data_IF_540530440624
#
_entry.id   IF_540530440624
#
_cell.length_a   1.000
_cell.length_b   1.000
_cell.length_c   1.000
_cell.angle_alpha   90.00
_cell.angle_beta   90.00
_cell.angle_gamma   90.00
#
_symmetry.space_group_name_H-M   'P 1'
#
loop_
_entity.id
_entity.type
_entity.pdbx_description
1 polymer ?
#
# COMPACT_ATOMS: atom_id res chain seq x y z
N UNK A 1 55.52 19.96 11.10
CA UNK A 1 55.14 18.83 11.03
C UNK A 1 55.91 17.68 9.85
N UNK A 2 56.79 16.37 10.08
CA UNK A 2 57.76 16.06 9.38
C UNK A 2 57.24 15.62 8.39
N UNK A 3 55.84 15.02 8.24
CA UNK A 3 55.38 13.67 7.34
C UNK A 3 54.79 15.23 5.90
N UNK A 4 54.77 16.21 6.27
CA UNK A 4 53.68 16.63 5.47
C UNK A 4 54.85 16.93 4.30
N UNK A 5 56.03 17.51 3.92
CA UNK A 5 56.69 17.35 2.93
C UNK A 5 56.74 16.32 2.18
N UNK A 6 57.26 14.85 3.17
CA UNK A 6 57.38 13.48 2.38
C UNK A 6 56.06 13.03 1.41
N UNK A 7 54.90 13.28 2.20
CA UNK A 7 53.74 12.98 1.90
C UNK A 7 53.40 13.96 0.01
N UNK A 8 53.77 15.03 0.20
CA UNK A 8 53.53 16.26 -1.07
C UNK A 8 54.24 15.21 -1.96
N UNK A 9 55.77 15.31 -1.96
CA UNK A 9 56.47 14.75 -2.60
C UNK A 9 55.38 13.37 -3.82
N UNK A 10 55.38 12.72 -2.58
CA UNK A 10 54.83 11.05 -2.95
C UNK A 10 53.28 11.81 -4.05
N UNK A 11 52.67 12.29 -3.35
CA UNK A 11 51.59 12.80 -4.02
C UNK A 11 51.75 13.80 -5.75
N UNK A 12 52.71 14.52 -5.63
CA UNK A 12 53.69 15.22 -6.45
C UNK A 12 53.55 13.98 -8.02
N UNK A 13 53.87 12.93 -7.53
CA UNK A 13 53.96 11.95 -8.22
C UNK A 13 53.03 11.33 -9.08
N UNK A 14 51.73 11.91 -8.23
CA UNK A 14 50.43 11.15 -8.67
C UNK A 14 49.54 12.06 -9.89
N UNK A 15 48.93 11.17 -11.22
CA UNK A 15 48.71 11.88 -12.16
C UNK A 15 46.91 12.43 -11.81
N UNK A 16 46.66 13.41 -11.44
CA UNK A 16 45.35 13.29 -10.79
C UNK A 16 44.89 14.41 -12.44
N UNK A 17 43.50 13.67 -12.53
CA UNK A 17 41.78 14.05 -12.77
C UNK A 17 41.07 15.10 -12.72
N UNK A 18 40.48 15.12 -13.29
CA UNK A 18 39.43 16.27 -13.12
C UNK A 18 38.26 15.34 -12.61
N UNK A 19 37.85 15.84 -11.66
CA UNK A 19 36.13 15.03 -10.96
C UNK A 19 35.36 14.64 -11.69
N UNK A 20 34.64 14.00 -12.29
CA UNK A 20 33.35 13.58 -13.15
C UNK A 20 31.97 14.02 -12.19
N UNK A 21 31.87 13.64 -10.88
CA UNK A 21 31.11 14.18 -9.52
C UNK A 21 31.94 15.26 -8.91
N UNK A 22 30.57 15.84 -8.44
CA UNK A 22 30.64 17.44 -7.79
C UNK A 22 31.63 16.64 -6.18
N UNK A 23 32.53 17.36 -6.01
CA UNK A 23 33.12 16.82 -4.67
C UNK A 23 33.05 17.84 -3.47
N UNK A 24 32.06 17.95 -2.19
CA UNK A 24 32.00 18.65 -1.27
C UNK A 24 33.24 18.45 -0.69
N UNK A 25 34.14 19.88 -0.34
CA UNK A 25 35.39 19.34 0.15
C UNK A 25 35.36 19.86 1.66
N UNK A 26 35.29 18.36 2.67
CA UNK A 26 35.57 18.36 4.15
C UNK A 26 36.49 19.34 4.65
N UNK A 27 37.24 20.28 4.20
CA UNK A 27 38.35 20.84 4.07
C UNK A 27 37.36 22.67 4.31
N UNK A 28 37.00 23.08 3.09
CA UNK A 28 36.49 24.37 3.15
C UNK A 28 34.86 24.55 3.27
N UNK A 29 34.03 23.22 3.14
CA UNK A 29 33.01 23.14 3.09
C UNK A 29 32.12 23.82 1.81
N UNK A 30 32.57 23.52 0.79
CA UNK A 30 31.99 24.56 -0.03
C UNK A 30 32.54 23.15 -1.35
N UNK A 31 32.02 23.21 -2.60
CA UNK A 31 32.38 22.59 -4.12
C UNK A 31 34.17 22.43 -4.48
N UNK A 32 34.42 21.64 -4.06
CA UNK A 32 35.76 21.84 -4.60
C UNK A 32 35.94 22.35 -6.03
N UNK A 33 37.03 22.98 -6.48
CA UNK A 33 37.37 23.14 -7.69
C UNK A 33 37.95 22.12 -8.15
N UNK A 34 37.91 22.09 -9.51
CA UNK A 34 39.13 21.01 -10.35
C UNK A 34 40.54 21.57 -9.89
N UNK A 35 41.06 22.24 -9.99
CA UNK A 35 42.16 22.94 -10.11
C UNK A 35 42.80 22.79 -8.02
N UNK A 36 41.95 22.79 -7.71
CA UNK A 36 42.19 22.72 -5.97
C UNK A 36 42.52 21.46 -5.61
N UNK A 37 41.84 20.28 -5.96
CA UNK A 37 41.53 18.86 -5.74
C UNK A 37 42.79 17.95 -6.56
N UNK A 38 43.12 18.74 -8.07
CA UNK A 38 43.98 18.16 -8.67
C UNK A 38 45.61 18.68 -8.25
N UNK A 39 45.87 19.00 -6.68
CA UNK A 39 47.14 19.43 -6.47
C UNK A 39 47.56 18.77 -5.31
N UNK A 40 48.43 18.31 -4.98
CA UNK A 40 49.57 17.72 -4.22
C UNK A 40 49.45 18.52 -2.93
N UNK A 41 49.37 19.55 -2.97
CA UNK A 41 48.99 20.74 -1.49
C UNK A 41 47.57 20.49 -1.15
N UNK A 42 46.40 20.20 -1.46
CA UNK A 42 45.40 19.92 -1.16
C UNK A 42 45.32 19.09 0.15
N UNK A 43 45.91 17.84 -0.70
CA UNK A 43 46.25 16.40 0.11
C UNK A 43 46.84 16.98 1.46
N UNK A 44 47.98 17.35 1.40
CA UNK A 44 48.79 17.65 2.42
C UNK A 44 47.88 18.46 3.20
N UNK A 45 47.29 19.04 2.97
CA UNK A 45 45.93 20.81 4.09
C UNK A 45 45.26 19.60 4.24
N UNK A 46 44.61 18.38 3.91
CA UNK A 46 43.45 17.70 4.37
C UNK A 46 43.75 16.61 5.14
N UNK A 47 45.51 16.20 5.32
CA UNK A 47 45.96 15.39 5.67
C UNK A 47 46.38 16.43 7.24
N UNK A 48 46.80 17.68 7.26
CA UNK A 48 46.76 18.20 8.66
C UNK A 48 45.47 18.87 9.37
N UNK A 49 44.45 19.41 8.23
CA UNK A 49 43.70 20.46 8.86
C UNK A 49 42.62 19.58 9.51
N UNK A 50 41.79 20.23 9.52
CA UNK A 50 40.10 19.99 10.75
C UNK A 50 39.40 19.41 9.55
N UNK A 51 38.82 18.58 9.55
CA UNK A 51 38.03 17.79 8.40
C UNK A 51 36.47 18.19 8.87
N UNK A 52 35.94 19.14 8.29
CA UNK A 52 34.06 19.44 8.51
C UNK A 52 33.26 18.81 8.66
N UNK A 53 33.06 17.99 8.86
CA UNK A 53 32.05 16.51 8.34
C UNK A 53 30.78 16.96 8.22
N UNK A 54 30.51 17.68 9.62
CA UNK A 54 28.94 17.94 9.77
C UNK A 54 28.57 18.96 9.15
N UNK A 55 29.71 20.32 9.16
CA UNK A 55 29.36 21.19 8.03
C UNK A 55 28.55 20.87 6.67
N UNK A 56 29.72 20.06 5.99
CA UNK A 56 29.23 19.10 4.96
C UNK A 56 28.18 18.92 4.61
N UNK A 57 27.57 17.63 5.42
CA UNK A 57 26.54 17.27 5.74
C UNK A 57 25.27 18.44 6.16
N UNK A 58 25.21 19.09 6.97
CA UNK A 58 24.60 20.26 6.74
C UNK A 58 24.23 20.98 5.99
N UNK A 59 25.21 20.97 4.88
CA UNK A 59 25.34 22.23 3.70
C UNK A 59 24.71 21.05 2.43
N UNK A 60 24.84 19.60 2.20
CA UNK A 60 24.20 18.77 1.45
C UNK A 60 22.16 18.79 1.71
N UNK A 61 22.02 18.70 3.09
CA UNK A 61 21.20 18.71 3.47
C UNK A 61 20.51 20.32 3.11
N UNK A 62 21.23 21.17 3.32
CA UNK A 62 20.41 22.47 2.74
C UNK A 62 20.26 22.81 1.56
N UNK A 63 21.14 22.12 0.59
CA UNK A 63 20.54 21.56 -0.74
C UNK A 63 19.81 20.96 -1.53
N UNK A 64 19.19 20.62 -0.46
CA UNK A 64 17.81 19.77 -0.39
C UNK A 64 18.40 18.05 -0.65
N UNK A 65 19.28 17.45 -0.70
CA UNK A 65 19.53 16.01 -0.25
C UNK A 65 19.28 15.27 0.74
N UNK A 66 19.17 14.22 0.38
CA UNK A 66 17.75 13.76 1.82
C UNK A 66 18.59 12.25 2.05
N UNK A 67 19.40 11.88 1.11
CA UNK A 67 19.88 10.25 1.07
C UNK A 67 21.29 10.25 0.95
N UNK A 68 22.00 9.75 2.32
CA UNK A 68 23.33 9.40 2.22
C UNK A 68 24.05 8.26 2.31
N UNK A 69 25.14 7.30 1.53
CA UNK A 69 25.71 6.48 1.53
C UNK A 69 26.62 6.60 1.88
N UNK A 70 27.01 6.00 3.26
CA UNK A 70 28.53 5.78 3.63
C UNK A 70 29.27 4.33 3.14
N UNK A 71 30.50 5.07 2.40
CA UNK A 71 31.27 3.73 1.58
C UNK A 71 32.21 3.68 2.56
N UNK A 72 31.84 2.37 3.51
CA UNK A 72 33.18 2.19 4.46
C UNK A 72 33.13 0.78 4.69
N UNK A 73 34.28 -0.51 5.02
CA UNK A 73 34.50 -1.16 5.31
C UNK A 73 33.06 -1.47 6.70
N UNK A 74 33.10 -0.85 7.51
CA UNK A 74 32.06 -1.12 8.69
C UNK A 74 31.69 0.61 8.88
N UNK A 75 30.47 1.09 9.66
CA UNK A 75 29.41 1.97 9.64
C UNK A 75 29.93 2.62 10.57
N UNK A 76 31.07 3.94 10.59
CA UNK A 76 31.47 4.64 11.44
C UNK A 76 30.60 6.18 11.33
N UNK A 77 30.29 6.71 10.23
CA UNK A 77 29.87 8.03 10.03
C UNK A 77 28.26 7.36 9.95
N UNK A 78 27.46 6.66 10.08
CA UNK A 78 26.59 6.60 9.55
C UNK A 78 25.33 7.39 10.84
N UNK A 79 26.06 6.98 11.79
CA UNK A 79 25.05 7.80 13.48
C UNK A 79 25.98 9.48 13.17
N UNK A 80 26.56 9.78 12.75
CA UNK A 80 26.90 11.20 12.82
C UNK A 80 26.11 11.58 11.54
N UNK A 81 25.64 11.38 10.72
CA UNK A 81 24.56 11.66 9.73
C UNK A 81 23.33 12.03 9.78
N UNK A 82 22.96 10.97 10.61
CA UNK A 82 21.91 10.39 10.99
C UNK A 82 21.41 11.64 12.63
N UNK A 83 22.50 11.94 12.98
CA UNK A 83 21.65 13.13 14.25
C UNK A 83 22.47 14.47 13.68
N UNK A 84 22.89 14.62 12.53
CA UNK A 84 22.76 16.14 11.60
C UNK A 84 21.56 15.88 10.61
N UNK A 85 21.22 15.04 10.25
CA UNK A 85 19.61 15.19 9.79
C UNK A 85 18.67 15.05 11.16
N UNK A 86 18.71 14.89 11.77
CA UNK A 86 17.58 14.88 12.91
C UNK A 86 17.73 16.03 13.75
N UNK A 87 18.79 17.12 14.14
CA UNK A 87 18.90 18.23 13.91
C UNK A 87 18.60 19.14 13.37
N UNK A 88 18.43 18.87 11.75
CA UNK A 88 17.97 19.94 10.76
C UNK A 88 16.38 19.47 10.58
N UNK A 89 15.57 18.56 11.36
CA UNK A 89 14.18 18.34 11.52
C UNK A 89 13.72 17.39 10.50
N UNK A 90 14.69 16.99 9.43
CA UNK A 90 14.45 16.43 8.25
C UNK A 90 14.21 14.76 8.76
N UNK A 91 13.78 14.25 7.50
CA UNK A 91 13.47 12.59 7.74
C UNK A 91 14.62 11.81 6.56
N UNK A 92 15.44 12.44 6.25
CA UNK A 92 16.51 11.87 5.79
C UNK A 92 17.10 10.49 6.07
N UNK A 93 17.85 9.88 5.08
CA UNK A 93 18.41 8.50 6.08
C UNK A 93 19.91 8.53 5.36
N UNK A 94 20.68 7.66 6.50
CA UNK A 94 21.93 7.39 6.37
C UNK A 94 22.05 6.01 6.36
N UNK A 95 22.73 5.36 5.22
CA UNK A 95 22.51 3.81 4.76
C UNK A 95 23.91 3.38 4.44
N UNK A 96 24.80 2.53 5.00
CA UNK A 96 25.93 1.55 5.31
C UNK A 96 25.76 0.93 4.10
N UNK A 97 27.18 1.11 3.06
CA UNK A 97 27.34 -0.03 2.48
C UNK A 97 27.86 -1.31 2.52
N UNK A 98 28.25 -1.56 3.56
CA UNK A 98 29.16 -2.74 4.63
C UNK A 98 28.85 -2.51 5.67
N UNK A 99 29.51 -4.01 6.32
CA UNK A 99 29.08 -3.99 8.23
C UNK A 99 29.93 -5.26 8.15
N UNK A 100 31.36 -4.93 9.20
CA UNK A 100 31.77 -6.21 9.48
C UNK A 100 31.90 -7.63 9.68
N UNK A 101 30.28 -7.85 10.36
CA UNK A 101 29.76 -9.29 11.06
C UNK A 101 29.07 -9.43 9.72
N UNK A 102 29.18 -8.64 8.52
CA UNK A 102 28.04 -9.55 7.28
C UNK A 102 29.13 -9.95 6.14
N UNK A 103 28.92 -10.48 5.48
CA UNK A 103 29.40 -10.85 3.93
C UNK A 103 28.98 -9.95 3.40
N UNK A 104 29.92 -9.29 2.52
CA UNK A 104 30.22 -8.00 2.18
C UNK A 104 28.74 -8.06 0.54
N UNK A 105 28.70 -9.25 -0.02
CA UNK A 105 27.93 -8.80 -0.90
C UNK A 105 26.16 -9.09 -0.43
N UNK A 106 26.27 -9.58 1.15
CA UNK A 106 24.92 -9.50 1.34
C UNK A 106 24.51 -8.21 1.96
N UNK A 107 25.37 -7.51 2.56
CA UNK A 107 25.32 -6.58 3.57
C UNK A 107 24.87 -5.20 1.89
N UNK A 108 26.05 -5.28 0.83
CA UNK A 108 25.81 -4.47 0.11
C UNK A 108 24.39 -4.78 -0.76
N UNK A 109 24.02 -5.41 -0.93
CA UNK A 109 22.25 -6.05 -1.88
C UNK A 109 21.07 -5.08 -0.28
N UNK A 110 21.69 -5.58 0.82
CA UNK A 110 20.64 -4.64 1.88
C UNK A 110 20.67 -3.26 1.49
N UNK A 111 21.90 -2.54 1.52
CA UNK A 111 21.78 -1.59 1.08
C UNK A 111 21.06 -0.86 0.24
N UNK A 112 21.52 -1.53 -1.11
CA UNK A 112 20.72 -1.59 -2.55
C UNK A 112 19.26 -1.49 -2.25
N UNK A 113 19.16 -1.95 -1.68
CA UNK A 113 17.48 -2.15 -1.16
C UNK A 113 16.99 -0.95 -0.34
N UNK A 114 18.07 -0.69 0.57
CA UNK A 114 17.51 0.50 1.44
C UNK A 114 17.41 1.76 0.32
N UNK A 115 18.18 2.21 -0.28
CA UNK A 115 17.89 3.01 -1.14
C UNK A 115 16.96 2.73 -2.15
N UNK A 116 16.71 1.59 -2.25
CA UNK A 116 15.58 1.50 -3.48
C UNK A 116 14.20 2.07 -2.79
N UNK A 117 14.45 1.73 -2.10
CA UNK A 117 13.19 2.13 -0.63
C UNK A 117 12.80 3.61 -0.22
N UNK A 118 14.26 4.28 -0.16
CA UNK A 118 14.15 5.81 -0.48
C UNK A 118 14.13 6.40 -1.86
N UNK A 119 13.58 5.90 -2.89
CA UNK A 119 13.22 6.22 -4.14
C UNK A 119 14.66 6.26 -5.14
N UNK A 120 15.73 5.80 -4.44
CA UNK A 120 17.17 5.62 -5.48
C UNK A 120 17.24 4.30 -5.96
N UNK A 121 16.42 4.28 -6.90
CA UNK A 121 16.59 3.05 -7.60
C UNK A 121 18.10 2.66 -8.36
N UNK A 122 18.74 1.53 -8.21
CA UNK A 122 20.01 1.78 -9.09
C UNK A 122 20.02 1.01 -10.11
N UNK A 123 20.59 1.22 -11.11
CA UNK A 123 20.64 0.39 -12.36
C UNK A 123 20.90 -1.20 -12.50
N UNK A 124 19.72 -1.61 -11.97
CA UNK A 124 19.32 -3.04 -11.99
C UNK A 124 20.34 -3.99 -13.02
N UNK A 125 20.08 -3.72 -14.08
CA UNK A 125 21.03 -4.20 -15.79
C UNK A 125 22.31 -4.44 -15.13
N UNK A 126 22.89 -3.09 -14.78
CA UNK A 126 24.52 -3.46 -14.37
C UNK A 126 24.79 -4.41 -13.27
N UNK A 127 23.87 -4.58 -12.38
CA UNK A 127 24.09 -5.44 -11.33
C UNK A 127 23.52 -7.12 -11.71
N UNK A 128 23.13 -7.00 -12.28
CA UNK A 128 21.86 -8.40 -13.07
C UNK A 128 22.59 -8.52 -14.73
N UNK A 129 23.36 -8.36 -15.27
CA UNK A 129 23.31 -7.93 -16.46
C UNK A 129 23.11 -9.24 -17.44
N UNK A 130 23.43 -10.59 -16.94
CA UNK A 130 23.42 -11.45 -17.56
C UNK A 130 21.70 -12.40 -16.90
N UNK A 131 20.68 -11.73 -15.82
CA UNK A 131 19.63 -11.97 -15.01
C UNK A 131 18.53 -11.70 -16.16
N UNK A 132 17.64 -13.23 -15.85
CA UNK A 132 16.34 -13.20 -16.66
C UNK A 132 15.17 -12.31 -15.80
N UNK A 133 14.60 -11.49 -15.71
CA UNK A 133 13.41 -11.15 -15.03
C UNK A 133 12.24 -11.75 -14.81
N UNK A 134 11.32 -11.90 -13.95
CA UNK A 134 10.73 -13.17 -13.82
C UNK A 134 9.07 -12.27 -13.37
N UNK A 135 8.30 -12.91 -13.61
CA UNK A 135 7.16 -12.00 -13.09
C UNK A 135 6.32 -12.44 -12.09
N UNK A 136 6.60 -11.99 -11.19
CA UNK A 136 6.01 -11.87 -9.63
C UNK A 136 4.60 -11.69 -9.46
N UNK A 137 3.77 -12.33 -9.07
CA UNK A 137 2.21 -11.64 -8.69
C UNK A 137 2.28 -10.54 -8.26
N UNK A 138 1.07 -9.95 -8.88
CA UNK A 138 0.53 -8.93 -8.77
C UNK A 138 1.09 -7.94 -7.09
N UNK A 139 0.69 -6.65 -7.28
CA UNK A 139 0.37 -5.90 -5.79
C UNK A 139 -1.13 -6.97 -5.13
N UNK A 140 -0.25 -7.48 -3.66
CA UNK A 140 -1.43 -7.66 -3.28
C UNK A 140 -2.99 -6.97 -2.72
N UNK A 141 -3.80 -6.87 -3.02
CA UNK A 141 -4.64 -5.95 -3.27
C UNK A 141 -5.33 -5.89 -1.55
N UNK A 142 -5.28 -5.39 -0.74
CA UNK A 142 -6.17 -5.11 0.30
C UNK A 142 -8.17 -5.18 -0.20
N UNK A 143 -8.19 -6.58 0.07
CA UNK A 143 -9.37 -6.79 -0.62
C UNK A 143 -10.72 -5.84 0.69
N UNK A 144 -11.47 -5.10 0.22
CA UNK A 144 -12.23 -4.76 1.05
C UNK A 144 -13.82 -4.58 0.15
N UNK A 145 -14.70 -4.97 0.96
CA UNK A 145 -15.88 -5.33 0.39
C UNK A 145 -17.04 -3.91 0.36
N UNK A 146 -16.48 -3.15 -0.68
CA UNK A 146 -17.40 -1.96 -0.41
C UNK A 146 -18.73 -1.80 -1.57
N UNK A 147 -19.34 -3.54 -1.63
CA UNK A 147 -20.78 -3.14 -2.24
C UNK A 147 -21.70 -3.18 -1.12
N UNK A 148 -22.97 -2.41 -1.22
CA UNK A 148 -24.01 -2.20 -0.33
C UNK A 148 -24.33 -3.37 -0.52
N UNK A 149 -24.63 -4.06 0.70
CA UNK A 149 -25.62 -5.26 0.97
C UNK A 149 -26.91 -4.70 0.92
N UNK A 150 -27.94 -4.92 0.16
CA UNK A 150 -29.49 -5.21 0.93
C UNK A 150 -29.39 -5.81 1.90
N UNK A 151 -30.42 -4.60 2.93
CA UNK A 151 -30.55 -5.77 4.20
C UNK A 151 -31.23 -6.76 3.76
N UNK A 152 -30.78 -8.10 4.78
CA UNK A 152 -31.43 -9.41 4.76
C UNK A 152 -32.59 -9.66 4.69
N UNK A 153 -33.25 -10.25 3.47
CA UNK A 153 -34.36 -10.44 3.09
C UNK A 153 -34.90 -9.62 1.76
N UNK A 154 -34.33 -8.67 1.40
CA UNK A 154 -34.91 -7.79 0.18
C UNK A 154 -34.40 -8.82 -1.24
N UNK A 155 -35.14 -9.23 -1.43
CA UNK A 155 -34.72 -10.32 -2.46
C UNK A 155 -35.08 -9.35 -3.84
N UNK A 156 -35.91 -8.25 -3.73
CA UNK A 156 -35.63 -7.21 -4.95
C UNK A 156 -34.66 -7.42 -5.81
N UNK A 157 -34.66 -7.97 -6.57
CA UNK A 157 -34.01 -8.25 -7.50
C UNK A 157 -33.98 -6.30 -8.46
N UNK A 158 -32.98 -6.13 -8.51
CA UNK A 158 -33.04 -4.41 -8.78
C UNK A 158 -33.96 -4.13 -9.94
N UNK A 159 -35.15 -3.63 -10.18
CA UNK A 159 -36.12 -3.32 -10.97
C UNK A 159 -37.23 -4.56 -11.46
N UNK A 160 -37.82 -5.30 -10.48
CA UNK A 160 -38.97 -6.34 -10.35
C UNK A 160 -40.30 -4.93 -9.52
N UNK A 161 -41.40 -5.01 -10.46
CA UNK A 161 -42.50 -4.60 -9.65
C UNK A 161 -42.95 -5.64 -9.07
N UNK A 162 -43.24 -5.44 -7.85
CA UNK A 162 -43.76 -6.88 -6.83
C UNK A 162 -45.07 -6.99 -7.43
N UNK A 163 -45.98 -8.17 -8.17
CA UNK A 163 -46.88 -8.61 -8.11
C UNK A 163 -47.48 -8.34 -7.65
N UNK A 164 -47.59 -8.78 -6.03
CA UNK A 164 -49.01 -8.39 -4.96
C UNK A 164 -48.57 -7.88 -3.81
N UNK A 165 -48.96 -7.24 -3.00
CA UNK A 165 -48.85 -6.44 -2.00
C UNK A 165 -47.66 -7.32 -0.96
N UNK A 166 -48.17 -8.56 -0.96
CA UNK A 166 -47.58 -9.91 -0.18
C UNK A 166 -46.99 -10.62 -0.94
N UNK A 167 -46.84 -10.50 -2.42
CA UNK A 167 -45.79 -11.21 -3.46
C UNK A 167 -44.80 -10.97 -4.05
N UNK A 168 -43.22 -10.78 -3.71
CA UNK A 168 -42.25 -10.25 -4.58
C UNK A 168 -42.05 -10.78 -6.15
N UNK A 169 -42.06 -12.31 -6.15
CA UNK A 169 -41.62 -12.77 -7.11
C UNK A 169 -42.92 -14.12 -7.60
N UNK A 170 -42.82 -14.32 -8.56
CA UNK A 170 -43.64 -15.81 -9.44
C UNK A 170 -43.06 -16.73 -9.90
N UNK A 171 -42.45 -17.33 -10.20
CA UNK A 171 -41.63 -18.83 -10.47
C UNK A 171 -42.29 -19.82 -11.03
N UNK A 172 -42.74 -20.53 -11.97
CA UNK A 172 -43.16 -21.64 -12.66
C UNK A 172 -42.50 -22.50 -12.73
N UNK A 173 -42.79 -23.71 -11.56
CA UNK A 173 -41.49 -24.98 -11.55
C UNK A 173 -42.20 -25.36 -13.69
N UNK A 174 -40.40 -25.68 -13.63
CA UNK A 174 -40.55 -26.57 -15.24
C UNK A 174 -41.20 -28.12 -14.92
N UNK A 175 -41.94 -28.64 -15.86
CA UNK A 175 -42.57 -29.87 -16.09
C UNK A 175 -44.02 -29.60 -15.37
N UNK A 176 -44.72 -28.57 -15.61
CA UNK A 176 -45.80 -28.16 -15.15
C UNK A 176 -45.94 -29.08 -13.66
N UNK A 177 -45.11 -28.72 -13.17
CA UNK A 177 -45.01 -29.22 -11.36
C UNK A 177 -45.45 -28.03 -10.18
N UNK A 178 -46.10 -27.19 -11.17
CA UNK A 178 -46.92 -26.04 -10.11
C UNK A 178 -46.12 -24.26 -10.53
N UNK A 179 -46.49 -24.00 -9.06
CA UNK A 179 -46.13 -21.98 -8.79
C UNK A 179 -45.44 -22.11 -7.64
N UNK A 180 -43.90 -21.83 -7.77
CA UNK A 180 -43.21 -20.76 -6.41
C UNK A 180 -43.63 -19.20 -6.53
N UNK A 181 -44.16 -19.02 -5.43
CA UNK A 181 -44.69 -17.74 -5.17
C UNK A 181 -43.76 -17.01 -4.02
N UNK A 182 -42.78 -16.14 -3.85
CA UNK A 182 -42.01 -15.62 -2.43
C UNK A 182 -42.35 -14.51 -2.16
N UNK A 183 -42.61 -13.81 -1.50
CA UNK A 183 -42.94 -12.60 -0.78
C UNK A 183 -42.60 -12.39 0.82
N UNK A 184 -42.42 -11.47 1.11
CA UNK A 184 -42.18 -10.97 2.32
C UNK A 184 -43.38 -10.14 3.39
N UNK A 185 -44.30 -11.11 4.44
CA UNK A 185 -45.11 -10.98 5.53
C UNK A 185 -44.15 -9.98 6.66
N UNK A 186 -44.06 -8.93 6.75
CA UNK A 186 -43.89 -7.95 8.27
C UNK A 186 -43.77 -6.83 8.40
N UNK A 187 -44.68 -6.76 9.68
CA UNK A 187 -45.34 -5.78 10.59
C UNK A 187 -44.42 -4.37 10.09
N UNK A 188 -43.56 -4.61 9.68
CA UNK A 188 -42.53 -3.12 9.08
C UNK A 188 -43.46 -2.70 7.76
N UNK A 189 -43.12 -3.47 6.84
CA UNK A 189 -43.84 -3.23 5.71
C UNK A 189 -45.43 -3.05 5.54
N UNK A 190 -45.96 -3.61 6.45
CA UNK A 190 -47.42 -4.07 6.14
C UNK A 190 -48.24 -4.07 7.66
N UNK A 191 -48.08 -2.52 8.08
CA UNK A 191 -48.38 -1.70 9.52
C UNK A 191 -49.36 -2.62 10.14
N UNK A 192 -50.62 -3.03 9.17
CA UNK A 192 -51.65 -3.55 9.31
C UNK A 192 -51.77 -5.06 9.86
N UNK A 193 -50.65 -5.46 9.86
CA UNK A 193 -50.42 -6.78 10.61
C UNK A 193 -50.60 -6.54 12.22
N UNK A 194 -50.03 -5.63 12.57
CA UNK A 194 -49.96 -5.13 14.28
C UNK A 194 -51.27 -4.70 14.46
N UNK A 195 -52.67 -5.10 13.66
CA UNK A 195 -53.88 -4.72 14.34
C UNK A 195 -54.90 -6.51 14.08
N UNK A 196 -53.65 -7.69 14.17
CA UNK A 196 -54.91 -8.96 14.40
C UNK A 196 -53.51 -9.64 15.24
N UNK A 197 -53.86 -9.13 16.51
CA UNK A 197 -53.02 -9.60 17.53
C UNK A 197 -53.95 -11.03 18.51
N UNK A 198 -53.59 -11.94 18.56
CA UNK A 198 -54.00 -12.56 19.34
C UNK A 198 -53.06 -12.72 21.08
N UNK A 199 -53.91 -12.75 22.36
CA UNK A 199 -52.27 -12.64 22.84
C UNK A 199 -50.98 -12.68 22.75
N UNK A 200 -51.10 -11.22 22.23
CA UNK A 200 -49.76 -10.63 21.81
C UNK A 200 -48.73 -10.97 21.06
N UNK A 201 -49.34 -11.90 20.41
CA UNK A 201 -48.49 -12.64 18.96
C UNK A 201 -49.65 -11.89 17.69
N UNK A 202 -48.65 -11.53 17.42
CA UNK A 202 -49.17 -11.21 15.75
C UNK A 202 -49.16 -12.67 14.99
N UNK A 203 -50.66 -12.60 13.92
CA UNK A 203 -50.74 -13.52 13.25
C UNK A 203 -50.77 -13.19 12.09
N UNK A 204 -50.64 -14.47 10.52
CA UNK A 204 -51.33 -13.57 9.94
C UNK A 204 -53.20 -14.27 9.54
N UNK A 205 -53.32 -13.30 9.12
CA UNK A 205 -54.81 -13.81 9.05
C UNK A 205 -55.14 -14.66 8.62
N UNK A 206 -56.02 -15.55 8.65
CA UNK A 206 -56.59 -16.79 7.72
C UNK A 206 -57.24 -16.39 6.53
N UNK A 207 -58.00 -15.14 6.44
CA UNK A 207 -58.26 -14.31 5.06
C UNK A 207 -57.02 -13.58 4.66
N UNK A 208 -56.39 -13.43 4.82
CA UNK A 208 -54.72 -13.52 4.02
C UNK A 208 -54.32 -14.35 3.46
N UNK A 209 -54.66 -15.68 3.98
CA UNK A 209 -54.35 -16.65 3.13
C UNK A 209 -54.96 -17.21 1.93
N UNK A 210 -56.59 -16.88 2.29
CA UNK A 210 -57.53 -16.95 1.31
C UNK A 210 -57.31 -15.99 0.04
N UNK A 211 -56.76 -14.60 0.34
CA UNK A 211 -56.14 -13.87 -0.41
C UNK A 211 -55.41 -14.07 -1.51
N UNK A 212 -54.51 -14.60 -0.69
CA UNK A 212 -53.03 -15.30 -1.34
C UNK A 212 -53.23 -16.34 -2.34
N UNK A 213 -54.17 -17.38 -2.22
CA UNK A 213 -54.72 -18.63 -2.89
C UNK A 213 -55.13 -18.08 -3.72
N UNK A 214 -56.18 -17.05 -3.88
CA UNK A 214 -56.71 -16.63 -5.15
C UNK A 214 -56.26 -15.69 -6.00
N UNK A 215 -55.18 -14.54 -5.36
CA UNK A 215 -54.31 -14.16 -6.85
C UNK A 215 -53.18 -15.49 -7.44
N UNK A 216 -52.62 -16.60 -6.23
CA UNK A 216 -52.11 -17.77 -7.00
C UNK A 216 -53.55 -18.51 -7.67
N UNK A 217 -54.45 -18.85 -7.50
CA UNK A 217 -55.68 -19.42 -8.41
C UNK A 217 -55.22 -18.24 -9.56
N UNK A 218 -55.53 -17.23 -9.72
CA UNK A 218 -56.19 -16.46 -11.17
C UNK A 218 -54.87 -16.61 -12.07
N UNK A 219 -53.67 -16.09 -11.20
CA UNK A 219 -52.16 -15.86 -12.42
C UNK A 219 -51.98 -17.98 -12.98
N UNK A 220 -52.48 -19.20 -12.07
CA UNK A 220 -52.73 -19.76 -12.71
C UNK A 220 -53.33 -20.73 -13.66
N UNK A 221 -54.36 -19.20 -13.73
CA UNK A 221 -55.66 -19.54 -14.62
C UNK A 221 -57.05 -20.16 -14.28
N UNK A 222 -57.29 -20.14 -13.25
CA UNK A 222 -57.86 -20.66 -12.13
C UNK A 222 -58.89 -19.53 -11.56
N UNK A 223 -60.44 -20.02 -11.90
CA UNK A 223 -61.30 -18.67 -11.16
C UNK A 223 -61.79 -18.72 -9.97
N UNK A 224 -61.67 -19.77 -9.06
CA UNK A 224 -61.92 -20.48 -8.02
C UNK A 224 -61.06 -20.97 -7.09
N UNK A 225 -61.25 -21.11 -5.76
CA UNK A 225 -60.67 -22.05 -4.47
C UNK A 225 -61.51 -22.80 -3.84
N UNK A 226 -62.14 -24.44 -4.21
CA UNK A 226 -63.23 -25.15 -3.73
C UNK A 226 -62.91 -24.93 -2.19
N UNK A 227 -61.98 -25.82 -1.71
CA UNK A 227 -61.21 -25.80 -0.19
C UNK A 227 -59.98 -25.48 -0.13
N UNK A 228 -59.82 -24.61 1.22
CA UNK A 228 -58.16 -24.39 1.61
C UNK A 228 -57.58 -24.64 3.07
N UNK A 229 -57.19 -25.60 2.98
CA UNK A 229 -56.08 -26.46 4.13
C UNK A 229 -54.89 -25.54 4.65
N UNK A 230 -55.21 -25.08 5.62
CA UNK A 230 -54.17 -24.38 5.98
C UNK A 230 -53.41 -25.44 7.23
N UNK A 231 -52.60 -26.18 7.38
CA UNK A 231 -51.73 -26.79 8.43
C UNK A 231 -51.28 -26.05 8.90
N UNK A 232 -50.77 -26.36 10.17
CA UNK A 232 -50.36 -25.97 11.17
C UNK A 232 -48.86 -25.01 10.96
N UNK A 233 -49.09 -23.52 11.52
CA UNK A 233 -48.46 -22.34 11.24
C UNK A 233 -46.74 -22.73 11.69
#
# INVERSE_FOLDING_TARGET
DPILEQFRQIAAQLTFSAPTLPILSNLTGQIARHDQIASPDYWTQQLRNTVRFHDTVAALLGAGEQVFLELSPHPVLTQAITDTVEQAGGGGAAVPALRKDRPDAVAFAAALGQLHCHGISPSWNVLYCQARPLTLPTYAFQHQRYWLLPPAGDFRGANTPAIHPLLDTATELAENRGWVFTGRISPRTQPWLNEHAVESAVLFPNTGFVELALHVADRAGYSSVNELIVHTP
#
